data_IF_579252963255
#
_entry.id   IF_579252963255
#
_cell.length_a   1.000
_cell.length_b   1.000
_cell.length_c   1.000
_cell.angle_alpha   90.00
_cell.angle_beta   90.00
_cell.angle_gamma   90.00
#
_symmetry.space_group_name_H-M   'P 1'
#
loop_
_entity.id
_entity.type
_entity.pdbx_description
1 polymer ?
#
# COMPACT_ATOMS: atom_id res chain seq x y z
N UNK A 1 -11.07 -33.12 24.73
CA UNK A 1 -12.06 -32.67 23.94
C UNK A 1 -12.29 -31.45 23.56
N UNK A 2 -12.50 -31.15 22.68
CA UNK A 2 -12.78 -29.64 22.12
C UNK A 2 -13.59 -28.42 22.83
N UNK A 3 -13.14 -27.29 23.44
CA UNK A 3 -14.45 -27.01 23.89
C UNK A 3 -15.06 -26.17 22.74
N UNK A 4 -16.12 -25.56 23.47
CA UNK A 4 -17.22 -24.69 22.15
C UNK A 4 -16.08 -23.67 21.00
N UNK A 5 -16.25 -24.10 19.58
CA UNK A 5 -15.86 -22.97 19.42
C UNK A 5 -16.46 -21.85 19.03
N UNK A 6 -16.08 -20.94 19.65
CA UNK A 6 -16.93 -19.54 20.05
C UNK A 6 -16.89 -18.67 18.90
N UNK A 7 -17.70 -18.38 18.26
CA UNK A 7 -18.03 -17.87 16.67
C UNK A 7 -17.78 -16.50 17.27
N UNK A 8 -18.03 -15.87 18.19
CA UNK A 8 -18.02 -14.34 18.63
C UNK A 8 -17.34 -13.87 19.44
N UNK A 9 -15.81 -14.14 19.41
CA UNK A 9 -14.95 -12.96 19.91
C UNK A 9 -15.14 -11.85 19.54
N UNK A 10 -15.35 -10.66 20.41
CA UNK A 10 -15.32 -9.16 19.77
C UNK A 10 -13.95 -8.73 19.77
N UNK A 11 -12.91 -9.23 19.99
CA UNK A 11 -11.30 -8.97 19.67
C UNK A 11 -10.88 -9.53 18.06
N UNK A 12 -11.80 -10.14 17.99
CA UNK A 12 -11.50 -10.74 16.11
C UNK A 12 -11.55 -9.64 15.04
N UNK A 13 -10.27 -9.43 14.87
CA UNK A 13 -10.64 -8.49 13.57
C UNK A 13 -11.20 -9.26 12.35
N UNK A 14 -12.17 -8.11 12.00
CA UNK A 14 -12.96 -8.84 10.74
C UNK A 14 -12.33 -7.83 9.00
N UNK A 15 -12.23 -8.18 8.22
CA UNK A 15 -11.69 -7.82 6.88
C UNK A 15 -13.06 -7.27 6.17
N UNK A 16 -13.05 -6.47 5.50
CA UNK A 16 -14.39 -6.12 4.71
C UNK A 16 -13.63 -4.94 4.00
N UNK A 17 -14.90 -4.94 2.63
CA UNK A 17 -14.58 -3.73 1.74
C UNK A 17 -14.41 -2.26 2.60
N UNK A 18 -14.59 -1.09 2.32
CA UNK A 18 -14.33 -0.07 2.94
C UNK A 18 -15.54 0.67 2.39
N UNK A 19 -15.90 1.65 3.10
CA UNK A 19 -17.26 2.11 2.41
C UNK A 19 -16.59 3.38 2.27
N UNK A 20 -17.34 4.36 1.86
CA UNK A 20 -17.26 5.99 1.52
C UNK A 20 -16.86 6.77 3.22
N UNK A 21 -17.97 6.00 4.05
CA UNK A 21 -17.50 7.10 5.46
C UNK A 21 -16.46 6.22 6.34
N UNK A 22 -15.52 5.11 6.14
CA UNK A 22 -14.13 4.48 6.72
C UNK A 22 -13.27 5.89 6.52
N UNK A 23 -13.27 6.47 5.19
CA UNK A 23 -12.25 7.45 4.73
C UNK A 23 -11.27 7.94 5.38
N UNK A 24 -12.16 8.74 6.63
CA UNK A 24 -11.87 9.50 7.69
C UNK A 24 -10.96 8.67 8.60
N UNK A 25 -11.41 7.37 9.55
CA UNK A 25 -10.50 6.34 10.13
C UNK A 25 -9.35 5.74 9.15
N UNK A 26 -9.62 5.37 7.94
CA UNK A 26 -8.35 5.03 7.54
C UNK A 26 -6.77 6.17 7.03
N UNK A 27 -7.66 7.48 6.62
CA UNK A 27 -7.08 8.48 7.41
C UNK A 27 -5.78 8.40 8.43
N UNK A 28 -6.80 8.76 9.13
CA UNK A 28 -6.04 8.78 10.53
C UNK A 28 -5.52 7.18 10.48
N UNK A 29 -5.71 6.17 10.22
CA UNK A 29 -4.79 4.93 10.49
C UNK A 29 -3.48 5.30 9.62
N UNK A 30 -3.59 5.96 8.66
CA UNK A 30 -2.64 6.44 7.77
C UNK A 30 -1.42 7.12 8.15
N UNK A 31 -1.92 8.09 8.52
CA UNK A 31 -0.91 9.11 9.27
C UNK A 31 -0.48 8.93 10.50
N UNK A 32 -0.98 7.59 11.45
CA UNK A 32 -0.46 7.33 12.43
C UNK A 32 0.34 5.95 12.49
N UNK A 33 0.38 5.32 11.72
CA UNK A 33 1.15 4.29 10.53
C UNK A 33 2.28 4.82 10.80
N UNK A 34 2.21 5.78 10.14
CA UNK A 34 3.46 6.72 9.66
C UNK A 34 5.08 7.13 10.14
N UNK A 35 5.60 6.03 9.28
CA UNK A 35 6.87 6.17 10.00
C UNK A 35 7.99 7.05 8.90
N UNK A 36 7.43 7.41 7.87
CA UNK A 36 8.20 7.88 6.75
C UNK A 36 7.69 9.74 6.32
N UNK A 37 7.84 10.77 7.45
CA UNK A 37 7.67 11.82 7.32
C UNK A 37 7.64 12.78 5.13
N UNK A 38 8.09 11.86 4.52
CA UNK A 38 8.24 12.39 3.29
C UNK A 38 6.48 12.39 2.59
N UNK A 39 5.99 11.72 3.03
CA UNK A 39 4.05 11.78 2.51
C UNK A 39 3.20 12.65 3.17
N UNK A 40 3.76 13.94 3.93
CA UNK A 40 3.35 14.86 4.67
C UNK A 40 3.15 15.65 3.64
N UNK A 41 4.26 15.85 2.34
CA UNK A 41 4.64 16.56 0.93
C UNK A 41 3.76 16.10 0.41
N UNK A 42 2.89 15.21 0.15
CA UNK A 42 1.60 14.76 -0.96
C UNK A 42 0.88 14.62 -1.04
N UNK A 43 0.16 14.38 0.74
CA UNK A 43 -1.38 14.11 1.20
C UNK A 43 -1.54 14.93 2.50
N UNK A 44 -2.07 16.51 2.00
CA UNK A 44 -2.07 17.20 2.65
C UNK A 44 -3.15 16.84 4.05
N UNK A 45 -4.27 16.28 3.96
CA UNK A 45 -5.01 16.33 4.81
C UNK A 45 -6.00 14.81 4.71
N UNK A 46 -6.31 14.50 3.84
CA UNK A 46 -6.60 13.31 3.21
C UNK A 46 -6.53 12.37 2.16
N UNK A 47 -6.67 10.68 2.55
CA UNK A 47 -6.39 9.93 1.41
C UNK A 47 -7.71 9.99 -0.12
N UNK A 48 -7.29 10.23 -0.86
CA UNK A 48 -8.49 10.40 -1.85
C UNK A 48 -8.41 8.93 -2.58
N UNK A 49 -9.52 8.51 -3.13
CA UNK A 49 -10.33 7.91 -4.21
C UNK A 49 -9.91 8.18 -5.47
N UNK A 50 -9.16 6.79 -6.02
CA UNK A 50 -9.54 6.80 -7.52
C UNK A 50 -9.64 6.30 -8.18
N UNK A 51 -10.25 6.08 -9.68
CA UNK A 51 -10.95 5.10 -10.18
C UNK A 51 -10.08 3.92 -10.78
N UNK A 52 -11.15 2.25 -10.40
CA UNK A 52 -9.68 1.30 -10.47
C UNK A 52 -9.48 1.17 -9.15
N UNK A 53 -9.94 1.35 -8.21
CA UNK A 53 -9.32 0.98 -6.65
C UNK A 53 -10.09 0.42 -5.96
N UNK A 54 -9.27 -0.43 -4.95
CA UNK A 54 -10.51 -0.91 -4.05
C UNK A 54 -9.84 -1.18 -2.87
N UNK A 55 -10.79 -0.60 -1.96
CA UNK A 55 -9.81 -0.18 -0.25
C UNK A 55 -10.46 -1.61 1.15
N UNK A 56 -9.87 -1.77 1.35
CA UNK A 56 -9.83 -3.52 2.21
C UNK A 56 -9.13 -2.83 3.32
N UNK A 57 -10.63 -2.80 4.58
CA UNK A 57 -10.13 -2.16 6.14
C UNK A 57 -10.04 -3.79 6.63
N UNK A 58 -9.41 -3.48 8.14
CA UNK A 58 -9.30 -4.06 9.06
C UNK A 58 -10.01 -3.40 10.41
N UNK A 59 -11.10 -4.08 11.37
CA UNK A 59 -12.12 -3.40 11.41
C UNK A 59 -11.97 -4.76 13.32
N UNK A 60 -11.59 -3.97 14.20
CA UNK A 60 -11.70 -4.28 15.62
C UNK A 60 -12.42 -3.86 16.48
N UNK A 61 -13.40 -4.54 17.02
CA UNK A 61 -14.23 -4.32 17.43
C UNK A 61 -15.25 -3.10 16.39
N UNK A 62 -15.21 -1.87 16.69
CA UNK A 62 -16.02 -1.16 15.92
C UNK A 62 -14.92 0.13 15.29
N UNK A 63 -13.87 -0.41 15.34
CA UNK A 63 -12.46 0.93 14.71
C UNK A 63 -11.73 0.28 14.29
N UNK A 64 -11.44 0.89 12.49
CA UNK A 64 -10.68 0.72 11.79
C UNK A 64 -9.54 0.70 12.41
N UNK A 65 -8.46 -0.57 12.18
CA UNK A 65 -7.04 -0.56 12.82
C UNK A 65 -5.91 -0.54 11.83
N UNK A 66 -6.62 -0.89 10.42
CA UNK A 66 -5.63 -0.92 9.30
C UNK A 66 -6.70 -0.92 7.81
N UNK A 67 -5.79 -1.01 6.98
CA UNK A 67 -6.50 -0.94 5.76
C UNK A 67 -5.12 -1.06 4.61
N UNK A 68 -5.89 -1.49 3.22
CA UNK A 68 -4.95 -1.63 2.17
C UNK A 68 -5.63 -1.05 1.03
N UNK A 69 -5.31 -0.76 0.23
CA UNK A 69 -5.79 0.07 -1.18
C UNK A 69 -4.52 -1.03 -1.88
N UNK A 70 -5.72 -1.43 -3.06
CA UNK A 70 -5.33 -2.14 -4.06
C UNK A 70 -5.72 -1.32 -5.55
N UNK A 71 -4.78 -1.11 -6.45
CA UNK A 71 -5.50 -0.85 -8.15
C UNK A 71 -5.66 -2.39 -8.74
N UNK A 72 -6.44 -2.08 -9.25
CA UNK A 72 -7.27 -2.88 -10.26
C UNK A 72 -5.96 -3.40 -11.34
N UNK A 73 -6.46 -4.52 -11.69
CA UNK A 73 -5.68 -4.69 -13.55
C UNK A 73 -6.51 -3.83 -14.19
N UNK A 74 -5.77 -3.13 -14.86
CA UNK A 74 -6.18 -2.29 -16.07
C UNK A 74 -5.54 -3.45 -17.81
N UNK A 75 -6.34 -4.05 -18.65
CA UNK A 75 -5.98 -3.88 -19.72
C UNK A 75 -4.87 -4.13 -20.46
N UNK A 76 -4.68 -2.34 -20.80
CA UNK A 76 -3.01 -2.31 -21.51
C UNK A 76 -2.25 -2.48 -20.22
N UNK A 77 -2.08 -2.80 -19.00
CA UNK A 77 -1.55 -2.55 -17.61
C UNK A 77 -0.86 -1.31 -17.16
N UNK A 78 -1.66 -0.04 -17.81
CA UNK A 78 -1.50 0.97 -17.37
C UNK A 78 -2.26 1.63 -15.93
N UNK A 79 -1.80 1.71 -15.02
CA UNK A 79 -2.47 1.80 -13.59
C UNK A 79 -2.17 3.16 -13.10
N UNK A 80 -2.20 4.26 -14.81
CA UNK A 80 -1.15 5.92 -14.22
C UNK A 80 -2.57 6.47 -13.78
N UNK A 81 -2.62 6.97 -12.23
CA UNK A 81 -3.65 7.63 -11.61
C UNK A 81 -3.60 9.12 -12.15
N UNK A 82 -4.53 9.74 -12.85
CA UNK A 82 -5.08 10.99 -12.84
C UNK A 82 -4.88 11.86 -10.81
N UNK A 83 -3.49 12.09 -10.73
CA UNK A 83 -3.87 12.72 -9.73
C UNK A 83 -4.58 14.01 -9.89
N UNK A 84 -4.41 15.17 -8.70
CA UNK A 84 -5.18 16.33 -9.42
C UNK A 84 -3.88 17.27 -9.56
N UNK A 85 -4.63 18.72 -10.35
CA UNK A 85 -3.45 19.15 -10.59
C UNK A 85 -2.80 20.08 -9.41
N UNK A 86 -1.12 19.83 -9.36
CA UNK A 86 -0.46 20.03 -8.22
C UNK A 86 0.49 21.39 -8.35
N UNK A 87 0.68 22.51 -7.42
CA UNK A 87 1.84 23.31 -7.25
C UNK A 87 2.57 22.59 -6.96
N UNK A 88 3.69 22.73 -7.95
CA UNK A 88 5.03 22.29 -7.82
C UNK A 88 5.70 22.62 -6.79
N UNK A 89 5.35 24.07 -5.95
CA UNK A 89 5.65 24.41 -4.68
C UNK A 89 5.40 24.01 -3.54
N UNK A 90 4.29 22.88 -3.95
CA UNK A 90 3.34 22.44 -2.11
C UNK A 90 4.09 21.03 -2.63
N UNK A 91 4.78 20.37 -3.03
CA UNK A 91 5.28 19.08 -3.74
C UNK A 91 7.05 18.79 -3.63
N UNK A 92 6.62 17.64 -3.11
CA UNK A 92 8.60 16.77 -3.84
C UNK A 92 8.23 16.41 -4.98
N UNK A 93 8.64 17.20 -6.13
CA UNK A 93 8.15 16.49 -7.65
C UNK A 93 9.06 15.45 -8.13
N UNK A 94 10.23 15.70 -7.73
CA UNK A 94 11.47 14.99 -7.86
C UNK A 94 10.81 13.04 -7.20
N UNK A 95 10.50 13.47 -5.54
CA UNK A 95 10.10 11.99 -4.60
C UNK A 95 9.00 11.68 -5.35
N UNK A 96 8.13 12.62 -5.93
CA UNK A 96 6.79 12.25 -6.22
C UNK A 96 6.87 11.39 -7.59
N UNK A 97 7.52 11.70 -8.32
CA UNK A 97 7.62 11.08 -9.89
C UNK A 97 8.86 9.50 -9.76
N UNK A 98 9.39 9.52 -8.65
CA UNK A 98 10.19 8.27 -8.27
C UNK A 98 9.22 7.19 -7.57
N UNK A 99 7.81 7.63 -7.07
CA UNK A 99 7.09 6.84 -6.58
C UNK A 99 6.03 6.67 -7.44
N UNK A 100 5.66 7.84 -8.22
CA UNK A 100 4.07 7.42 -8.69
C UNK A 100 4.44 7.19 -10.07
N UNK A 101 5.53 7.50 -10.85
CA UNK A 101 5.42 7.76 -12.54
C UNK A 101 5.99 5.91 -13.16
N UNK A 102 4.98 5.70 -13.79
CA UNK A 102 4.81 4.52 -14.46
C UNK A 102 6.07 3.98 -14.72
N UNK A 103 7.05 4.49 -15.38
CA UNK A 103 8.35 3.68 -15.58
C UNK A 103 8.82 2.57 -14.85
N UNK A 104 8.91 2.84 -13.80
CA UNK A 104 9.43 1.93 -12.77
C UNK A 104 8.30 0.58 -12.53
N UNK A 105 7.17 0.61 -12.92
CA UNK A 105 6.35 -0.30 -13.66
C UNK A 105 6.00 -1.15 -14.73
N UNK A 106 6.07 0.17 -15.60
CA UNK A 106 6.32 -0.54 -17.34
C UNK A 106 7.72 -1.28 -16.88
N UNK A 107 9.00 -0.66 -16.50
CA UNK A 107 10.01 -2.09 -16.92
C UNK A 107 9.78 -3.31 -16.01
N UNK A 108 9.33 -3.07 -15.09
CA UNK A 108 9.00 -3.89 -14.33
C UNK A 108 8.22 -5.08 -14.60
N UNK A 109 6.58 -4.46 -15.24
CA UNK A 109 5.29 -5.20 -15.33
C UNK A 109 4.87 -5.28 -16.99
N UNK A 110 5.86 -4.31 -17.61
CA UNK A 110 5.68 -3.89 -18.84
C UNK A 110 4.17 -3.53 -19.09
N UNK A 111 3.29 -4.36 -20.21
CA UNK A 111 2.00 -4.06 -20.38
C UNK A 111 0.87 -4.85 -19.81
N UNK A 112 1.92 -6.30 -19.15
CA UNK A 112 0.75 -7.16 -18.41
C UNK A 112 0.26 -6.75 -17.48
N UNK A 113 -1.12 -7.00 -17.40
CA UNK A 113 -2.18 -6.83 -16.46
C UNK A 113 -2.01 -7.01 -15.17
N UNK A 114 -2.01 -6.10 -14.47
CA UNK A 114 -1.38 -6.85 -12.48
C UNK A 114 -2.11 -5.95 -11.66
N UNK A 115 -2.66 -6.90 -10.23
CA UNK A 115 -3.19 -5.57 -9.17
C UNK A 115 -1.42 -5.14 -8.73
N UNK A 116 -1.83 -3.83 -8.28
CA UNK A 116 -0.93 -2.98 -7.25
C UNK A 116 -1.54 -2.79 -5.97
N UNK A 117 -0.50 -3.61 -5.37
CA UNK A 117 -0.84 -2.80 -3.54
C UNK A 117 -0.16 -1.42 -2.98
N UNK A 118 -0.85 -0.43 -3.53
CA UNK A 118 -0.52 1.39 -3.34
C UNK A 118 -0.10 1.31 -2.15
N UNK A 119 -0.77 0.77 -0.92
CA UNK A 119 -0.88 0.91 0.48
C UNK A 119 -1.44 0.01 1.41
N UNK A 120 -0.58 0.02 2.18
CA UNK A 120 -1.20 -0.99 3.20
C UNK A 120 -0.88 -0.43 5.02
N UNK A 121 -1.44 0.00 5.53
CA UNK A 121 -1.12 0.11 6.68
C UNK A 121 -2.19 0.29 8.03
N UNK A 122 -1.36 0.27 9.38
CA UNK A 122 -1.93 -0.65 10.17
C UNK A 122 -1.51 0.27 11.65
N UNK A 123 -2.81 0.87 12.66
CA UNK A 123 -2.53 1.67 13.24
C UNK A 123 -1.19 1.26 14.60
N UNK A 124 -1.46 0.10 14.66
CA UNK A 124 -0.54 -0.83 15.68
C UNK A 124 -0.33 -1.92 15.26
N UNK A 125 1.43 -2.56 14.92
CA UNK A 125 1.42 -3.50 14.82
C UNK A 125 1.40 -4.82 15.86
N UNK A 126 -0.06 -5.26 16.02
CA UNK A 126 -0.60 -6.22 17.16
C UNK A 126 0.59 -7.33 17.10
N UNK A 127 1.06 -7.90 18.29
CA UNK A 127 2.00 -8.42 18.39
C UNK A 127 1.62 -9.82 17.60
N UNK A 128 2.37 -10.41 16.28
CA UNK A 128 1.71 -11.38 15.50
C UNK A 128 1.33 -11.04 14.50
N UNK A 129 1.13 -9.66 14.22
CA UNK A 129 -0.06 -9.46 12.94
C UNK A 129 1.79 -8.97 12.00
N UNK A 130 1.72 -10.03 10.83
CA UNK A 130 2.79 -9.40 9.90
C UNK A 130 2.74 -8.22 8.60
N UNK A 131 1.97 -7.43 9.57
CA UNK A 131 1.18 -6.24 8.25
C UNK A 131 2.05 -4.98 8.75
N UNK A 132 3.12 -5.11 8.01
CA UNK A 132 4.22 -3.72 8.03
C UNK A 132 4.60 -3.27 7.04
N UNK A 133 4.55 -2.35 6.59
CA UNK A 133 5.17 -1.12 5.36
C UNK A 133 5.80 -2.07 4.65
N UNK A 134 5.13 -1.97 2.89
CA UNK A 134 5.81 -2.58 1.86
C UNK A 134 7.80 -2.55 1.96
N UNK A 135 7.64 -1.47 2.18
CA UNK A 135 8.79 -0.39 2.02
C UNK A 135 10.38 -1.31 3.13
N UNK A 136 9.90 -1.65 3.63
CA UNK A 136 11.22 -1.96 4.94
C UNK A 136 11.07 -3.89 5.22
N UNK A 137 9.69 -4.54 4.42
CA UNK A 137 9.74 -5.78 4.71
C UNK A 137 9.79 -6.96 3.29
N UNK A 138 10.38 -6.49 2.62
CA UNK A 138 10.92 -7.25 1.56
C UNK A 138 11.12 -8.87 1.62
N UNK A 139 12.09 -9.35 2.78
CA UNK A 139 12.21 -10.28 3.20
C UNK A 139 10.67 -11.18 3.42
N UNK A 140 10.06 -10.73 4.38
CA UNK A 140 8.49 -11.40 4.60
C UNK A 140 8.26 -11.87 3.03
N UNK A 141 7.71 -10.94 2.16
CA UNK A 141 7.12 -11.35 1.31
C UNK A 141 7.72 -11.94 0.11
N UNK A 142 8.97 -12.00 0.30
CA UNK A 142 9.51 -13.32 -0.35
C UNK A 142 9.36 -14.72 0.14
N UNK A 143 9.53 -14.37 1.28
CA UNK A 143 9.46 -16.10 2.18
C UNK A 143 7.66 -16.51 2.22
N UNK A 144 6.81 -15.70 2.51
CA UNK A 144 5.59 -15.99 2.78
C UNK A 144 4.52 -15.87 1.75
N UNK A 145 4.99 -14.89 0.95
CA UNK A 145 4.04 -14.77 -0.46
C UNK A 145 4.08 -14.80 -1.74
N UNK A 146 5.57 -15.41 -1.87
CA UNK A 146 6.23 -16.06 -3.32
C UNK A 146 6.41 -14.99 -3.79
N UNK A 147 6.53 -13.46 -4.06
CA UNK A 147 7.15 -12.20 -4.22
C UNK A 147 8.53 -12.47 -4.94
N UNK A 148 9.20 -12.53 -5.95
CA UNK A 148 10.67 -12.57 -6.67
C UNK A 148 11.08 -12.10 -7.87
N UNK A 149 10.33 -10.94 -7.92
CA UNK A 149 11.21 -9.79 -8.80
C UNK A 149 11.06 -8.81 -7.73
N UNK A 150 12.39 -7.71 -7.57
CA UNK A 150 12.35 -6.61 -7.21
C UNK A 150 13.28 -5.79 -8.09
N UNK A 151 13.09 -4.40 -7.66
CA UNK A 151 14.13 -3.31 -8.41
C UNK A 151 14.25 -1.72 -7.15
N UNK A 152 15.03 -1.99 -6.86
CA UNK A 152 15.60 0.08 -5.94
C UNK A 152 15.03 0.54 -6.68
N UNK A 153 13.79 1.60 -6.00
CA UNK A 153 14.07 2.69 -6.08
C UNK A 153 14.92 3.94 -5.70
N UNK A 154 15.27 4.63 -7.12
CA UNK A 154 16.33 5.76 -6.45
C UNK A 154 15.37 6.98 -6.03
N UNK A 155 15.44 7.16 -4.78
CA UNK A 155 14.73 8.34 -3.90
C UNK A 155 15.58 9.10 -3.84
N UNK A 156 16.06 10.60 -4.05
CA UNK A 156 16.58 11.29 -3.39
C UNK A 156 16.39 11.74 -1.60
N UNK A 157 17.79 11.91 -1.78
CA UNK A 157 17.80 12.30 -0.19
C UNK A 157 17.59 13.76 0.69
N UNK A 158 16.91 13.72 1.50
CA UNK A 158 16.57 15.28 2.01
C UNK A 158 16.93 15.59 3.46
N UNK A 159 18.13 14.87 3.85
CA UNK A 159 18.84 14.82 5.56
C UNK A 159 18.00 15.82 6.06
N UNK A 160 17.86 17.41 5.79
CA UNK A 160 17.33 18.31 6.15
C UNK A 160 15.19 18.54 6.78
N UNK A 161 14.77 17.40 5.92
CA UNK A 161 13.35 17.52 5.70
C UNK A 161 13.24 16.59 6.26
N UNK A 162 13.25 15.10 5.70
CA UNK A 162 12.41 13.89 6.02
C UNK A 162 12.94 12.93 5.92
N UNK A 163 14.42 12.98 5.84
CA UNK A 163 15.92 11.61 5.87
C UNK A 163 16.11 11.10 4.58
N UNK A 164 16.79 10.19 4.67
CA UNK A 164 16.91 9.28 3.60
C UNK A 164 16.08 7.70 3.64
N UNK A 165 15.56 7.59 2.37
CA UNK A 165 14.68 6.20 2.33
C UNK A 165 14.87 5.54 0.94
N UNK A 166 15.38 4.08 1.90
CA UNK A 166 15.38 2.97 0.67
C UNK A 166 14.13 2.58 0.58
N UNK A 167 13.30 2.47 -0.78
CA UNK A 167 12.32 1.57 -1.61
C UNK A 167 12.50 0.95 -2.21
N UNK A 168 11.61 -0.33 -2.72
CA UNK A 168 12.04 -1.68 -3.40
C UNK A 168 10.87 -1.85 -3.90
N UNK A 169 10.44 -2.16 -5.13
CA UNK A 169 9.18 -2.34 -5.78
C UNK A 169 9.64 -4.27 -5.91
N UNK A 170 8.27 -4.50 -5.34
CA UNK A 170 8.13 -6.38 -5.83
C UNK A 170 7.02 -6.79 -6.50
N UNK A 171 7.83 -8.10 -7.27
CA UNK A 171 7.11 -8.39 -7.98
C UNK A 171 6.52 -9.80 -7.53
N UNK A 172 4.81 -10.32 -7.62
CA UNK A 172 4.97 -11.55 -7.47
C UNK A 172 4.09 -12.28 -9.00
N UNK A 173 5.00 -13.48 -9.81
CA UNK A 173 4.15 -13.95 -10.72
C UNK A 173 2.69 -14.16 -10.74
N UNK A 174 1.89 -13.85 -12.09
CA UNK A 174 1.01 -14.71 -11.91
C UNK A 174 0.95 -17.06 -11.43
N UNK A 175 0.33 -17.10 -10.68
CA UNK A 175 0.06 -18.56 -10.73
C UNK A 175 -0.41 -19.39 -11.68
N UNK A 176 0.47 -20.22 -12.28
CA UNK A 176 -0.63 -20.93 -13.42
C UNK A 176 -0.11 -20.71 -14.72
N UNK A 177 0.59 -19.78 -15.56
CA UNK A 177 1.37 -20.64 -16.76
C UNK A 177 1.86 -21.53 -16.76
N UNK A 178 1.28 -22.66 -17.03
CA UNK A 178 1.95 -23.34 -18.01
C UNK A 178 2.98 -23.15 -19.00
N UNK A 179 4.25 -23.26 -18.39
CA UNK A 179 4.93 -22.78 -19.98
C UNK A 179 4.32 -23.72 -21.03
N UNK A 180 3.77 -22.90 -22.02
CA UNK A 180 4.04 -23.50 -23.16
C UNK A 180 4.77 -24.12 -23.96
#
# INVERSE_FOLDING_TARGET
>A
MAGPLDLADPERSRIREAKEQDVSAMTEVFFRSFNAPFWQYFISDKIGRANGEQDIVWEKGNKIVGFARWVLPQRDGNLERKWPEMDPKDWDMEIFEKFFVEENRHEMMQTTPHWMLEMLDVQEPTKGTALAQVCSNGPYYKKRHAFTGEKDIDLPERPDAYGSYHCRSLIRKPQGQKAA
#
